data_IF_221739073251
#
_entry.id   IF_221739073251
#
_cell.length_a   1.000
_cell.length_b   1.000
_cell.length_c   1.000
_cell.angle_alpha   90.00
_cell.angle_beta   90.00
_cell.angle_gamma   90.00
#
_symmetry.space_group_name_H-M   'P 1'
#
loop_
_entity.id
_entity.type
_entity.pdbx_description
1 polymer ?
#
# COMPACT_ATOMS: atom_id res chain seq x y z
N UNK A 1 -28.21 12.64 28.01
CA UNK A 1 -27.13 12.20 28.73
C UNK A 1 -25.86 11.18 28.67
N UNK A 2 -25.24 10.51 27.52
CA UNK A 2 -25.42 9.21 26.95
C UNK A 2 -23.46 9.00 27.04
N UNK A 3 -23.34 8.22 28.10
CA UNK A 3 -21.63 8.60 28.76
C UNK A 3 -20.72 7.39 28.16
N UNK A 4 -20.13 7.92 27.47
CA UNK A 4 -18.86 6.48 26.75
C UNK A 4 -17.87 7.30 27.58
N UNK A 5 -17.23 5.92 28.05
CA UNK A 5 -15.67 6.19 28.75
C UNK A 5 -14.58 6.77 27.86
N UNK A 6 -13.56 7.65 28.18
CA UNK A 6 -12.51 8.14 27.50
C UNK A 6 -11.34 7.07 27.61
N UNK A 7 -10.93 6.52 26.78
CA UNK A 7 -9.72 5.64 26.44
C UNK A 7 -8.60 6.12 27.23
N UNK A 8 -7.83 4.81 27.73
CA UNK A 8 -6.61 5.76 28.95
C UNK A 8 -5.75 6.46 27.71
N UNK A 9 -4.91 7.25 28.12
CA UNK A 9 -3.71 8.23 27.85
C UNK A 9 -2.75 6.96 28.00
N UNK A 10 -1.90 6.56 26.56
CA UNK A 10 -0.39 6.25 26.75
C UNK A 10 0.27 6.95 27.24
N UNK A 11 1.08 7.00 28.64
CA UNK A 11 1.98 7.61 29.14
C UNK A 11 3.25 7.17 28.77
N UNK A 12 4.08 8.72 27.82
CA UNK A 12 4.78 8.37 27.72
C UNK A 12 6.32 8.19 28.55
N UNK A 13 6.91 7.05 28.59
CA UNK A 13 7.90 7.07 28.99
C UNK A 13 9.34 7.98 28.53
N UNK A 14 9.69 8.94 28.55
CA UNK A 14 10.99 9.20 28.10
C UNK A 14 12.00 8.49 28.95
N UNK A 15 12.98 8.33 28.17
CA UNK A 15 14.84 8.40 28.79
C UNK A 15 15.27 8.77 27.49
N UNK A 16 16.65 9.78 28.17
CA UNK A 16 17.11 10.11 27.24
C UNK A 16 18.69 9.07 26.84
N UNK A 17 19.80 9.30 25.94
CA UNK A 17 20.12 8.62 25.14
C UNK A 17 21.73 7.50 25.63
N UNK A 18 22.04 6.58 25.33
CA UNK A 18 23.27 5.98 25.00
C UNK A 18 23.60 5.34 24.27
N UNK A 19 24.42 5.37 23.08
CA UNK A 19 24.90 4.07 22.22
C UNK A 19 24.97 2.88 22.79
N UNK A 20 25.06 1.93 22.03
CA UNK A 20 25.35 1.36 20.94
C UNK A 20 25.22 0.24 20.67
N UNK A 21 25.50 -0.12 19.21
CA UNK A 21 25.04 -0.67 18.26
C UNK A 21 25.42 -2.32 18.37
N UNK A 22 24.24 -3.25 18.74
CA UNK A 22 24.06 -4.70 18.81
C UNK A 22 22.91 -5.37 17.66
N UNK A 23 23.34 -5.94 16.82
CA UNK A 23 22.34 -6.66 15.81
C UNK A 23 21.57 -7.75 16.66
N UNK A 24 20.68 -7.39 16.52
CA UNK A 24 19.56 -8.62 17.03
C UNK A 24 19.56 -9.99 16.40
N UNK A 25 19.86 -10.81 16.45
CA UNK A 25 20.11 -12.35 16.04
C UNK A 25 18.41 -12.95 15.97
N UNK A 26 17.94 -13.19 14.57
CA UNK A 26 16.56 -13.79 14.92
C UNK A 26 16.40 -15.44 15.79
N UNK A 27 15.50 -15.37 16.69
CA UNK A 27 15.18 -16.68 17.40
C UNK A 27 14.42 -17.29 16.61
N UNK A 28 14.58 -18.59 16.42
CA UNK A 28 13.89 -19.61 15.46
C UNK A 28 12.49 -19.60 15.93
N UNK A 29 11.60 -19.53 15.27
CA UNK A 29 10.01 -19.88 15.17
C UNK A 29 10.06 -20.94 15.76
N UNK A 30 9.41 -21.52 17.42
CA UNK A 30 8.57 -22.92 17.34
C UNK A 30 7.58 -23.21 17.96
N UNK A 31 6.60 -23.76 16.91
CA UNK A 31 4.77 -24.30 17.14
C UNK A 31 4.82 -25.14 18.06
N UNK A 32 4.46 -25.39 19.70
CA UNK A 32 3.71 -25.92 20.09
C UNK A 32 2.49 -25.65 20.92
N UNK A 33 1.40 -25.62 20.79
CA UNK A 33 -0.06 -25.08 21.39
C UNK A 33 -0.43 -25.82 22.39
N UNK A 34 -1.76 -25.43 22.90
CA UNK A 34 -2.63 -25.74 23.41
C UNK A 34 -3.53 -25.05 23.78
N UNK A 35 -4.64 -24.33 23.73
CA UNK A 35 -5.91 -24.24 24.26
C UNK A 35 -7.37 -24.31 24.08
N UNK A 36 -8.37 -25.57 24.30
CA UNK A 36 -9.91 -24.97 23.58
C UNK A 36 -10.44 -24.18 24.10
N UNK A 37 -11.53 -23.37 24.05
CA UNK A 37 -13.03 -24.40 23.30
C UNK A 37 -13.55 -23.12 22.80
N UNK A 38 -14.80 -23.03 21.98
CA UNK A 38 -15.71 -23.89 21.49
C UNK A 38 -16.37 -24.33 20.30
N UNK A 39 -16.78 -25.39 19.47
CA UNK A 39 -17.12 -25.56 18.39
C UNK A 39 -18.32 -26.10 18.15
N UNK A 40 -19.04 -25.25 17.34
CA UNK A 40 -20.53 -25.73 16.56
C UNK A 40 -19.81 -26.12 15.01
N UNK A 41 -20.01 -27.61 15.33
CA UNK A 41 -19.20 -28.71 14.00
C UNK A 41 -20.42 -28.88 13.68
N UNK A 42 -20.41 -28.79 12.15
CA UNK A 42 -21.05 -29.49 11.25
C UNK A 42 -19.79 -30.65 10.50
N UNK A 43 -19.16 -31.80 10.87
CA UNK A 43 -18.58 -32.88 10.14
C UNK A 43 -18.38 -32.92 8.83
N UNK A 44 -17.72 -32.18 7.83
CA UNK A 44 -17.98 -33.13 6.57
C UNK A 44 -16.63 -33.68 6.27
N UNK A 45 -16.43 -34.90 6.53
CA UNK A 45 -15.14 -35.45 6.82
C UNK A 45 -14.37 -35.42 5.01
N UNK A 46 -12.93 -35.37 5.69
CA UNK A 46 -11.20 -35.78 4.69
C UNK A 46 -11.12 -34.98 4.10
N UNK A 47 -10.38 -33.84 3.70
CA UNK A 47 -9.24 -33.57 3.02
C UNK A 47 -8.99 -32.18 2.74
N UNK A 48 -8.36 -31.62 4.64
CA UNK A 48 -7.94 -30.31 4.83
C UNK A 48 -6.24 -30.25 4.51
N UNK A 49 -6.38 -30.20 2.99
CA UNK A 49 -4.44 -29.80 2.91
C UNK A 49 -4.12 -28.36 3.96
N UNK A 50 -3.05 -28.59 4.53
CA UNK A 50 -2.27 -27.90 5.15
C UNK A 50 -2.79 -26.19 4.96
N UNK A 51 -3.36 -25.61 5.53
CA UNK A 51 -3.60 -24.50 4.78
C UNK A 51 -1.91 -23.48 4.07
N UNK A 52 -2.25 -23.56 2.75
CA UNK A 52 -1.46 -23.35 2.08
C UNK A 52 -0.81 -21.96 2.30
N UNK A 53 -0.02 -21.38 3.33
CA UNK A 53 0.76 -20.74 3.45
C UNK A 53 1.85 -20.66 2.29
N UNK A 54 1.65 -19.55 1.09
CA UNK A 54 2.58 -19.69 0.36
C UNK A 54 3.31 -18.05 -0.04
N UNK A 55 4.48 -18.50 0.86
CA UNK A 55 5.42 -17.39 0.10
C UNK A 55 5.71 -16.82 -1.04
N UNK A 56 5.86 -15.37 -1.46
CA UNK A 56 6.65 -15.04 -2.53
C UNK A 56 7.68 -14.92 -2.29
N UNK A 57 8.76 -14.99 -3.61
CA UNK A 57 9.98 -14.05 -3.64
C UNK A 57 10.99 -14.06 -2.15
N UNK A 58 11.58 -15.94 -1.81
CA UNK A 58 12.29 -15.71 -1.07
C UNK A 58 13.73 -15.17 -1.70
N UNK A 59 14.33 -14.29 -1.27
CA UNK A 59 15.37 -13.30 -1.34
C UNK A 59 14.66 -12.36 -2.67
N UNK A 60 14.10 -12.11 -3.00
CA UNK A 60 13.80 -11.09 -4.01
C UNK A 60 13.24 -9.74 -3.61
N UNK A 61 12.41 -9.92 -2.45
CA UNK A 61 11.94 -8.05 -2.42
C UNK A 61 12.76 -7.44 -1.03
N UNK A 62 13.62 -6.64 -1.18
CA UNK A 62 14.15 -6.22 -0.12
C UNK A 62 13.19 -5.23 0.97
N UNK A 63 12.44 -4.65 0.50
CA UNK A 63 11.19 -4.15 1.86
C UNK A 63 9.94 -3.89 0.94
N UNK A 64 9.08 -4.57 1.00
CA UNK A 64 7.73 -4.56 0.19
C UNK A 64 7.23 -3.18 1.34
N UNK A 65 6.20 -2.45 0.25
CA UNK A 65 5.80 -1.43 1.05
C UNK A 65 4.03 -1.44 0.47
N UNK A 66 3.75 -1.72 -0.70
CA UNK A 66 2.25 -1.78 -0.81
C UNK A 66 1.86 -3.18 -1.70
N UNK A 67 1.20 -3.62 -1.29
CA UNK A 67 0.39 -4.82 -2.10
C UNK A 67 -1.41 -4.14 -2.44
N UNK A 68 -1.20 -5.05 -3.74
CA UNK A 68 -2.38 -4.41 -4.62
C UNK A 68 -2.97 -5.86 -4.94
N UNK A 69 -3.91 -6.66 -4.56
CA UNK A 69 -5.01 -7.46 -5.52
C UNK A 69 -5.34 -6.85 -6.40
N UNK A 70 -5.35 -7.82 -7.97
CA UNK A 70 -6.21 -7.85 -8.65
C UNK A 70 -6.59 -8.67 -9.40
N UNK A 71 -7.56 -8.57 -10.69
CA UNK A 71 -7.84 -9.53 -11.71
C UNK A 71 -8.56 -8.37 -13.16
N UNK A 72 -7.16 -8.72 -14.27
CA UNK A 72 -7.94 -8.57 -15.59
C UNK A 72 -7.95 -9.89 -16.59
N UNK A 73 -8.86 -9.21 -17.55
CA UNK A 73 -9.09 -9.89 -18.77
C UNK A 73 -7.40 -11.12 -18.59
N UNK A 74 -6.69 -10.43 -18.46
CA UNK A 74 -5.34 -11.19 -19.24
C UNK A 74 -4.46 -11.45 -17.74
N UNK A 75 -4.92 -11.06 -16.79
CA UNK A 75 -4.52 -11.59 -15.36
C UNK A 75 -5.14 -11.76 -14.26
N UNK A 76 -5.91 -12.96 -14.49
CA UNK A 76 -6.55 -13.38 -13.20
C UNK A 76 -6.01 -13.63 -12.07
N UNK A 77 -6.23 -13.16 -10.89
CA UNK A 77 -6.38 -13.54 -9.45
C UNK A 77 -4.40 -13.03 -9.40
N UNK A 78 -4.04 -12.19 -9.33
CA UNK A 78 -2.30 -11.79 -9.33
C UNK A 78 -2.28 -10.56 -8.18
N UNK A 79 -1.18 -10.88 -7.66
CA UNK A 79 -0.89 -9.17 -6.73
C UNK A 79 0.07 -8.86 -7.30
N UNK A 80 0.28 -7.34 -7.23
CA UNK A 80 0.93 -6.48 -7.46
C UNK A 80 1.68 -6.08 -6.59
N UNK A 81 2.67 -6.29 -5.50
CA UNK A 81 3.79 -6.25 -5.01
C UNK A 81 4.91 -4.90 -4.98
N UNK A 82 4.61 -3.86 -4.61
CA UNK A 82 5.61 -2.69 -4.87
C UNK A 82 6.94 -2.26 -3.92
N UNK A 83 8.01 -2.63 -4.16
CA UNK A 83 9.32 -2.90 -3.18
C UNK A 83 10.13 -1.42 -3.27
N UNK A 84 10.80 -1.14 -2.06
CA UNK A 84 11.35 -0.21 -1.85
C UNK A 84 12.79 0.07 -2.51
N UNK A 85 13.64 -1.21 -3.45
CA UNK A 85 14.99 -1.05 -3.95
C UNK A 85 14.72 -1.85 -5.58
N UNK A 86 13.80 -2.51 -5.41
CA UNK A 86 13.13 -3.48 -7.00
C UNK A 86 12.17 -2.86 -7.72
N UNK A 87 11.35 -1.94 -7.25
CA UNK A 87 10.42 -1.60 -8.03
C UNK A 87 8.83 -2.70 -7.73
N UNK A 88 8.49 -3.21 -8.81
CA UNK A 88 6.73 -3.61 -8.61
C UNK A 88 6.78 -5.25 -9.27
N UNK A 89 6.56 -6.19 -8.18
CA UNK A 89 7.03 -7.40 -8.48
C UNK A 89 5.60 -7.61 -8.93
N UNK A 90 4.57 -8.37 -10.15
CA UNK A 90 3.80 -9.27 -10.05
C UNK A 90 3.57 -11.07 -10.30
N UNK A 91 2.64 -11.29 -8.71
CA UNK A 91 2.71 -12.73 -8.72
C UNK A 91 1.19 -13.46 -9.03
N UNK A 92 1.02 -14.94 -9.08
CA UNK A 92 0.05 -15.16 -9.16
C UNK A 92 -0.21 -15.67 -7.68
N UNK A 93 -1.39 -16.64 -7.48
CA UNK A 93 -1.73 -16.80 -6.34
C UNK A 93 -0.81 -18.25 -5.85
N UNK A 94 0.12 -18.90 -6.64
CA UNK A 94 1.05 -19.76 -6.38
C UNK A 94 2.21 -19.12 -5.96
N UNK A 95 2.65 -17.57 -5.74
CA UNK A 95 3.22 -16.83 -5.32
C UNK A 95 5.01 -16.62 -6.21
N UNK A 96 4.71 -17.15 -7.36
CA UNK A 96 5.43 -17.45 -8.94
C UNK A 96 5.51 -15.71 -9.11
N UNK A 97 6.65 -15.39 -9.14
CA UNK A 97 7.08 -13.94 -10.26
C UNK A 97 6.80 -14.17 -11.53
N UNK A 98 5.51 -13.53 -12.05
CA UNK A 98 5.37 -13.37 -13.64
C UNK A 98 6.26 -12.45 -14.30
N UNK A 99 6.32 -11.02 -13.53
CA UNK A 99 6.66 -9.99 -14.44
C UNK A 99 7.32 -9.11 -12.72
N UNK A 100 8.30 -7.89 -13.10
CA UNK A 100 9.14 -7.65 -12.55
C UNK A 100 9.10 -6.09 -13.13
N UNK A 101 8.42 -5.34 -12.66
CA UNK A 101 8.94 -3.81 -12.99
C UNK A 101 9.91 -3.09 -12.78
N UNK A 102 10.98 -3.38 -13.23
CA UNK A 102 11.97 -3.05 -12.57
C UNK A 102 11.64 -1.03 -12.79
N UNK A 103 12.14 -0.42 -11.47
CA UNK A 103 12.21 0.76 -11.07
C UNK A 103 13.90 1.51 -10.70
N UNK A 104 14.78 1.72 -11.43
CA UNK A 104 16.28 1.83 -11.03
C UNK A 104 16.14 3.11 -10.22
N UNK A 105 17.39 2.99 -9.09
CA UNK A 105 17.58 4.25 -8.31
C UNK A 105 16.53 5.20 -7.69
N UNK A 106 15.11 4.21 -7.39
CA UNK A 106 14.40 4.82 -7.34
C UNK A 106 13.45 3.97 -6.29
N UNK A 107 12.09 4.93 -5.20
CA UNK A 107 11.29 3.68 -4.83
C UNK A 107 10.32 3.72 -5.32
N UNK A 108 9.34 2.24 -5.41
CA UNK A 108 7.96 1.89 -5.92
C UNK A 108 7.14 1.99 -4.43
N UNK A 109 6.56 3.25 -4.30
CA UNK A 109 6.09 3.71 -2.29
C UNK A 109 4.14 3.21 -2.67
N UNK A 110 3.59 3.12 -3.63
CA UNK A 110 2.40 2.73 -4.05
C UNK A 110 1.77 2.18 -4.94
N UNK A 111 1.41 1.13 -5.66
CA UNK A 111 0.67 1.09 -6.64
C UNK A 111 -1.21 0.88 -6.80
N UNK A 112 -1.64 1.54 -7.52
CA UNK A 112 -2.83 1.11 -7.78
C UNK A 112 -2.93 0.82 -9.10
N UNK A 113 -4.32 0.18 -9.10
CA UNK A 113 -4.74 -0.76 -10.06
C UNK A 113 -6.10 -0.42 -11.15
N UNK A 114 -6.31 0.02 -12.24
CA UNK A 114 -7.57 0.29 -12.76
C UNK A 114 -7.27 -1.12 -13.84
N UNK A 115 -8.32 -2.20 -13.18
CA UNK A 115 -8.22 -3.43 -13.74
C UNK A 115 -9.83 -3.09 -15.28
N UNK A 116 -10.45 -2.30 -15.25
CA UNK A 116 -11.42 -2.00 -16.24
C UNK A 116 -10.67 -1.36 -17.31
N UNK A 117 -9.72 -0.76 -17.31
CA UNK A 117 -8.89 -0.08 -18.15
C UNK A 117 -7.14 -0.93 -18.66
N UNK A 118 -7.09 -1.96 -17.98
CA UNK A 118 -6.03 -2.46 -17.72
C UNK A 118 -4.69 -2.00 -17.77
N UNK A 119 -5.17 -0.84 -16.82
CA UNK A 119 -3.78 0.16 -16.08
C UNK A 119 -3.15 0.33 -14.63
N UNK A 120 -1.70 0.18 -14.67
CA UNK A 120 -1.46 0.17 -12.83
C UNK A 120 -0.41 1.13 -13.21
N UNK A 121 -0.93 1.93 -12.20
CA UNK A 121 0.07 3.14 -11.66
C UNK A 121 0.53 3.27 -10.90
N UNK A 122 2.01 3.33 -10.52
CA UNK A 122 2.93 2.89 -9.25
C UNK A 122 3.32 4.55 -9.03
N UNK A 123 3.51 4.85 -7.66
CA UNK A 123 4.07 5.98 -7.02
C UNK A 123 5.78 5.98 -6.65
N UNK A 124 6.53 6.44 -7.90
CA UNK A 124 7.97 6.50 -7.72
C UNK A 124 8.52 7.44 -6.73
N UNK A 125 9.19 7.39 -6.09
CA UNK A 125 9.70 8.32 -4.90
C UNK A 125 11.51 8.13 -5.68
N UNK A 126 11.88 9.51 -5.88
CA UNK A 126 13.21 9.82 -6.54
C UNK A 126 13.71 10.88 -6.26
N UNK A 127 15.05 11.42 -6.07
CA UNK A 127 15.98 12.30 -5.39
C UNK A 127 15.57 13.86 -5.56
N UNK A 128 14.73 14.16 -6.55
CA UNK A 128 14.55 15.11 -6.92
C UNK A 128 12.59 15.12 -7.49
N UNK A 129 12.04 14.50 -6.73
CA UNK A 129 10.48 14.46 -5.75
C UNK A 129 10.21 13.44 -6.39
N UNK A 130 8.85 13.27 -6.42
CA UNK A 130 7.71 12.24 -6.81
C UNK A 130 6.92 12.38 -8.35
N UNK A 131 6.72 11.35 -8.77
CA UNK A 131 5.93 10.77 -10.01
C UNK A 131 5.32 9.92 -9.69
N UNK A 132 4.29 9.63 -10.46
CA UNK A 132 3.62 8.49 -11.16
C UNK A 132 3.31 8.38 -12.28
N UNK A 133 3.87 7.03 -12.31
CA UNK A 133 4.37 6.22 -13.43
C UNK A 133 3.23 5.70 -14.21
N UNK A 134 2.62 5.38 -15.25
CA UNK A 134 1.56 4.66 -15.43
C UNK A 134 1.95 3.46 -16.82
N UNK A 135 1.53 2.43 -16.41
CA UNK A 135 1.89 0.91 -17.24
C UNK A 135 0.61 0.80 -17.74
N UNK A 136 0.92 -0.31 -18.87
CA UNK A 136 0.03 -0.91 -19.90
C UNK A 136 0.05 -2.55 -18.92
N UNK A 137 -0.83 -3.36 -18.98
CA UNK A 137 -0.54 -4.29 -17.79
C UNK A 137 -1.37 -5.45 -19.18
N UNK A 138 -2.14 -4.92 -19.97
CA UNK A 138 -2.48 -6.18 -21.62
C UNK A 138 -1.54 -6.18 -22.56
N UNK A 139 -0.32 -5.05 -22.48
CA UNK A 139 1.06 -5.34 -22.71
C UNK A 139 2.10 -5.40 -22.51
N UNK A 140 2.16 -6.06 -21.67
CA UNK A 140 3.27 -6.59 -20.53
C UNK A 140 3.89 -5.60 -19.92
N UNK A 141 2.87 -4.59 -19.63
CA UNK A 141 3.15 -3.60 -18.58
C UNK A 141 4.40 -2.29 -18.95
N UNK A 142 4.14 -2.31 -20.23
CA UNK A 142 5.01 -1.25 -21.07
C UNK A 142 4.42 0.70 -20.57
N UNK A 143 5.21 1.01 -20.21
CA UNK A 143 4.87 2.18 -19.51
C UNK A 143 4.46 3.03 -20.53
N UNK A 144 3.73 3.74 -20.21
CA UNK A 144 2.55 4.48 -20.99
C UNK A 144 2.91 5.99 -20.82
N UNK A 145 2.94 6.51 -19.27
CA UNK A 145 2.94 8.04 -19.30
C UNK A 145 3.64 8.35 -18.20
N UNK A 146 4.15 9.44 -17.65
CA UNK A 146 4.66 10.09 -15.95
C UNK A 146 3.73 10.82 -15.79
N UNK A 147 2.74 10.88 -14.56
CA UNK A 147 2.31 11.94 -14.15
C UNK A 147 3.00 12.69 -12.82
N UNK A 148 3.14 14.33 -13.27
CA UNK A 148 3.88 14.65 -12.28
C UNK A 148 2.75 14.73 -11.01
N UNK A 149 3.76 14.72 -9.60
CA UNK A 149 2.91 14.92 -8.45
C UNK A 149 2.48 16.50 -8.05
N UNK A 150 1.64 17.00 -7.44
CA UNK A 150 1.36 18.24 -6.84
C UNK A 150 2.46 18.76 -6.13
N UNK A 151 2.82 20.22 -6.20
CA UNK A 151 4.23 20.78 -5.37
C UNK A 151 3.70 20.80 -4.18
N UNK A 152 2.38 21.11 -3.48
CA UNK A 152 1.64 21.56 -2.07
C UNK A 152 0.53 20.57 -1.79
N UNK A 153 0.83 20.37 -0.34
CA UNK A 153 1.89 20.25 0.44
C UNK A 153 3.07 19.49 0.21
N UNK A 154 4.25 19.94 0.58
CA UNK A 154 5.39 19.59 -0.21
C UNK A 154 5.49 17.68 -0.08
N UNK A 155 5.61 17.26 -1.06
CA UNK A 155 5.14 16.60 -0.78
C UNK A 155 6.98 15.07 -0.99
N UNK A 156 7.33 15.73 -2.13
CA UNK A 156 8.69 15.30 -2.43
C UNK A 156 9.75 14.33 -1.03
N UNK A 157 8.74 15.35 0.49
CA UNK A 157 10.01 14.67 1.49
C UNK A 157 9.32 13.08 2.28
N UNK A 158 8.02 12.97 2.29
CA UNK A 158 7.12 11.79 3.16
C UNK A 158 7.32 10.75 2.94
N UNK A 159 7.51 9.80 3.17
CA UNK A 159 8.22 8.54 2.77
C UNK A 159 6.75 7.66 1.97
N UNK A 160 5.60 7.95 2.54
CA UNK A 160 4.21 7.17 1.71
C UNK A 160 2.94 7.47 1.28
N UNK A 161 2.92 7.34 0.04
CA UNK A 161 1.67 8.82 -0.69
C UNK A 161 0.78 7.47 -1.42
N UNK A 162 -0.69 7.34 -0.58
CA UNK A 162 -1.43 6.31 -1.24
C UNK A 162 -2.35 6.47 -2.38
N UNK A 163 -1.94 6.01 -3.41
CA UNK A 163 -2.90 5.88 -4.92
C UNK A 163 -3.85 4.63 -4.70
N UNK A 164 -4.93 5.36 -5.36
CA UNK A 164 -6.47 4.37 -5.29
C UNK A 164 -6.97 5.03 -6.77
N UNK A 165 -7.22 3.77 -7.36
CA UNK A 165 -8.53 4.26 -8.71
C UNK A 165 -9.79 3.79 -7.86
N UNK A 166 -10.90 4.81 -8.51
CA UNK A 166 -12.15 4.61 -7.69
C UNK A 166 -12.75 3.85 -8.95
N UNK A 167 -14.24 3.26 -8.69
CA UNK A 167 -14.98 2.40 -9.62
C UNK A 167 -15.03 2.90 -10.92
N UNK A 168 -14.96 4.55 -11.44
CA UNK A 168 -14.90 4.46 -12.55
C UNK A 168 -13.25 4.77 -13.40
N UNK A 169 -12.42 4.56 -12.85
CA UNK A 169 -11.49 4.79 -13.32
C UNK A 169 -10.76 6.25 -13.03
N UNK A 170 -11.11 6.90 -11.69
CA UNK A 170 -10.96 8.36 -11.55
C UNK A 170 -9.51 7.75 -10.79
N UNK A 171 -8.43 8.34 -11.21
CA UNK A 171 -7.17 8.13 -10.13
C UNK A 171 -7.33 9.38 -8.83
N UNK A 172 -6.79 8.64 -7.50
CA UNK A 172 -6.95 9.49 -6.31
C UNK A 172 -5.57 9.28 -5.55
N UNK A 173 -5.08 10.08 -5.04
CA UNK A 173 -3.88 10.35 -4.57
C UNK A 173 -4.06 11.18 -2.91
N UNK A 174 -3.65 10.22 -2.13
CA UNK A 174 -3.57 11.06 -1.09
C UNK A 174 -1.48 11.81 -0.42
N UNK A 175 -1.68 12.88 0.07
CA UNK A 175 -0.69 13.77 -0.12
C UNK A 175 -0.38 14.19 1.73
N UNK A 176 0.85 14.41 2.11
CA UNK A 176 0.80 15.22 2.99
C UNK A 176 2.23 15.24 3.81
N UNK A 177 2.47 16.51 4.48
CA UNK A 177 3.63 16.44 5.13
C UNK A 177 3.53 17.06 6.79
N UNK A 178 4.31 17.39 7.61
CA UNK A 178 4.58 17.69 8.83
C UNK A 178 3.26 18.35 9.07
N UNK A 179 2.96 19.75 8.19
CA UNK A 179 1.85 20.45 8.11
C UNK A 179 0.49 20.59 7.85
N UNK A 180 0.60 19.47 6.81
CA UNK A 180 -1.31 20.11 5.97
C UNK A 180 -1.08 18.24 5.60
N UNK A 181 -2.23 17.48 5.30
CA UNK A 181 -2.52 16.75 4.07
C UNK A 181 -3.29 17.42 3.47
N UNK A 182 -3.89 16.51 2.35
CA UNK A 182 -4.61 16.86 1.24
C UNK A 182 -5.02 15.40 0.67
N UNK A 183 -6.27 15.13 -0.13
CA UNK A 183 -6.58 14.10 -1.01
C UNK A 183 -6.82 14.86 -2.47
N UNK A 184 -6.73 14.59 -3.62
CA UNK A 184 -6.25 14.59 -4.48
C UNK A 184 -7.29 13.72 -5.74
N UNK A 185 -7.78 14.37 -6.62
CA UNK A 185 -8.10 13.43 -7.96
C UNK A 185 -7.39 14.19 -9.34
N UNK A 186 -6.99 12.87 -9.71
CA UNK A 186 -6.93 13.51 -11.17
C UNK A 186 -7.53 13.71 -12.32
N UNK A 187 -7.27 15.18 -12.86
CA UNK A 187 -8.42 15.39 -13.98
C UNK A 187 -7.30 15.14 -15.51
N UNK A 188 -7.87 13.77 -15.84
CA UNK A 188 -6.77 13.09 -17.07
C UNK A 188 -7.14 14.20 -18.26
N UNK A 189 -8.31 14.59 -18.31
CA UNK A 189 -8.88 15.79 -19.47
C UNK A 189 -7.78 16.79 -19.82
N UNK A 190 -7.24 16.91 -18.16
CA UNK A 190 -6.49 18.16 -18.31
C UNK A 190 -4.96 18.48 -17.93
N UNK A 191 -4.63 16.92 -17.83
CA UNK A 191 -3.62 16.31 -17.22
C UNK A 191 -2.53 17.29 -15.97
N UNK A 192 -4.00 17.27 -14.95
CA UNK A 192 -4.13 18.40 -13.26
C UNK A 192 -4.34 17.61 -12.63
N UNK A 193 -3.88 17.76 -11.47
CA UNK A 193 -4.59 17.58 -9.88
C UNK A 193 -5.36 18.23 -9.47
N UNK A 194 -6.60 18.15 -9.19
CA UNK A 194 -7.49 18.88 -8.27
C UNK A 194 -7.59 18.45 -7.00
N UNK A 195 -7.33 19.00 -6.16
CA UNK A 195 -7.56 19.18 -4.84
C UNK A 195 -9.19 18.88 -4.65
N UNK A 196 -9.29 18.22 -3.92
CA UNK A 196 -10.65 17.40 -3.13
C UNK A 196 -11.26 18.07 -1.53
N UNK A 197 -9.79 17.86 -0.85
CA UNK A 197 -10.12 18.43 0.62
C UNK A 197 -8.62 18.67 1.32
N UNK A 198 -8.52 19.62 1.89
CA UNK A 198 -7.21 20.00 2.22
C UNK A 198 -7.43 19.87 3.88
N UNK A 199 -6.36 19.49 5.24
CA UNK A 199 -6.18 19.39 6.26
C UNK A 199 -5.22 19.88 6.95
N UNK A 200 -5.31 20.86 8.18
CA UNK A 200 -3.89 21.32 8.40
C UNK A 200 -4.08 20.33 9.64
N UNK A 201 -4.34 19.43 10.06
CA UNK A 201 -4.32 18.59 11.32
C UNK A 201 -2.90 17.66 10.52
N UNK A 202 -1.99 17.51 10.72
CA UNK A 202 -0.70 16.77 10.64
C UNK A 202 -1.06 15.36 11.67
N UNK A 203 -1.69 14.36 10.83
CA UNK A 203 -1.14 12.83 11.23
C UNK A 203 -1.37 11.60 9.89
N UNK A 204 -0.87 11.09 9.59
CA UNK A 204 -1.28 10.00 8.79
C UNK A 204 -2.15 9.26 9.17
N UNK A 205 -2.15 9.06 10.95
CA UNK A 205 -3.24 8.55 11.76
C UNK A 205 -4.74 8.64 11.49
N UNK A 206 -5.20 9.36 10.70
CA UNK A 206 -6.38 9.87 10.24
C UNK A 206 -7.37 9.39 8.90
N UNK A 207 -5.49 8.62 7.97
CA UNK A 207 -6.29 8.65 6.39
C UNK A 207 -6.48 7.07 6.75
N UNK A 208 -6.63 6.05 7.72
CA UNK A 208 -6.92 4.97 7.80
C UNK A 208 -8.18 4.66 8.22
N UNK A 209 -8.51 5.53 8.46
CA UNK A 209 -10.41 5.94 8.60
C UNK A 209 -11.29 7.14 7.44
N UNK A 210 -10.83 6.23 6.00
CA UNK A 210 -11.81 7.02 4.75
C UNK A 210 -12.61 6.02 4.64
N UNK A 211 -12.89 4.94 5.53
CA UNK A 211 -14.48 4.18 5.00
C UNK A 211 -15.24 4.96 6.20
N UNK A 212 -15.21 5.83 7.01
CA UNK A 212 -16.51 6.55 7.88
C UNK A 212 -16.90 7.63 7.93
N UNK A 213 -16.69 8.44 6.93
CA UNK A 213 -16.95 9.90 7.02
C UNK A 213 -17.41 10.57 5.62
N UNK A 214 -18.30 9.23 4.85
CA UNK A 214 -19.78 9.60 3.73
C UNK A 214 -20.76 10.20 4.29
N UNK A 215 -19.92 12.05 4.75
CA UNK A 215 -21.78 12.42 5.26
C UNK A 215 -21.39 13.13 3.87
N UNK A 216 -22.19 12.35 2.64
CA UNK A 216 -22.74 13.25 1.48
C UNK A 216 -23.71 14.43 2.32
N UNK A 217 -23.22 15.30 1.93
CA UNK A 217 -25.18 15.88 1.99
C UNK A 217 -25.22 16.67 0.68
#
# INVERSE_FOLDING_TARGET
>A
MSSIPAYPCDQSLGSAGSSNSQAVTPTPFTVNGSATEASSSTMLANNVKSERVRAFGKSFLTRPICVQAFSTKTLQNHLAVSDSCGGVYITDVQGNIKEHVLVKNSSASSVAIDEKNDVMYVSIMQSKGRSVHVFDIANGFKKLDIIVCPKDPKVEMSRTRWLTVGPRGQLFMVSGDNTKSALWCYIRARKAWKTLKESRKTRYQYLSVAEDQAEYK
#
